data_IF_360570296153
#
_entry.id   IF_360570296153
#
_cell.length_a   1.000
_cell.length_b   1.000
_cell.length_c   1.000
_cell.angle_alpha   90.00
_cell.angle_beta   90.00
_cell.angle_gamma   90.00
#
_symmetry.space_group_name_H-M   'P 1'
#
loop_
_entity.id
_entity.type
_entity.pdbx_description
1 polymer ?
2 non-polymer ?
3 water ?
#
# COMPACT_ATOMS: atom_id res chain seq x y z
N UNK A 1 21.89 -11.53 9.30
CA UNK A 1 20.47 -11.08 9.14
C UNK A 1 19.45 -12.01 9.78
N UNK A 2 18.84 -11.54 10.85
CA UNK A 2 17.80 -12.29 11.53
C UNK A 2 16.58 -12.26 10.61
N UNK A 3 15.46 -12.77 11.10
CA UNK A 3 14.21 -12.78 10.34
C UNK A 3 13.73 -11.32 10.24
N UNK A 4 13.64 -10.81 9.02
CA UNK A 4 13.21 -9.44 8.81
C UNK A 4 11.77 -9.34 8.34
N UNK A 5 11.04 -8.40 8.93
CA UNK A 5 9.65 -8.15 8.59
C UNK A 5 9.51 -6.68 8.19
N UNK A 6 8.87 -6.45 7.05
CA UNK A 6 8.65 -5.10 6.55
C UNK A 6 7.16 -4.86 6.36
N UNK A 7 6.70 -3.71 6.83
CA UNK A 7 5.29 -3.34 6.72
C UNK A 7 5.07 -2.29 5.64
N UNK A 8 4.12 -2.55 4.75
CA UNK A 8 3.79 -1.62 3.67
C UNK A 8 2.41 -1.05 3.96
N UNK A 9 2.36 0.15 4.56
CA UNK A 9 1.12 0.83 4.92
C UNK A 9 0.39 1.56 3.81
N UNK A 10 -0.87 1.89 4.07
CA UNK A 10 -1.68 2.61 3.11
C UNK A 10 -3.16 2.46 3.41
N UNK A 11 -3.98 3.30 2.80
CA UNK A 11 -5.41 3.17 3.00
C UNK A 11 -5.94 2.36 1.83
N UNK A 12 -5.05 2.03 0.89
CA UNK A 12 -5.37 1.22 -0.30
C UNK A 12 -6.86 1.26 -0.64
N UNK A 13 -7.31 2.40 -1.16
CA UNK A 13 -8.72 2.58 -1.47
C UNK A 13 -8.98 3.01 -2.92
N UNK A 14 -8.77 2.10 -3.88
CA UNK A 14 -8.32 0.72 -3.64
C UNK A 14 -6.84 0.59 -3.98
N UNK A 15 -6.31 -0.62 -3.84
CA UNK A 15 -4.93 -0.87 -4.20
C UNK A 15 -4.83 -0.80 -5.73
N UNK A 16 -3.79 -0.17 -6.24
CA UNK A 16 -3.59 -0.03 -7.67
C UNK A 16 -2.31 -0.76 -8.07
N UNK A 17 -1.99 -0.77 -9.36
CA UNK A 17 -0.76 -1.41 -9.80
C UNK A 17 0.42 -0.65 -9.22
N UNK A 18 0.19 0.63 -8.92
CA UNK A 18 1.24 1.46 -8.34
C UNK A 18 1.67 0.86 -7.01
N UNK A 19 0.69 0.55 -6.16
CA UNK A 19 0.97 -0.05 -4.85
C UNK A 19 1.54 -1.44 -5.10
N UNK A 20 0.81 -2.22 -5.89
CA UNK A 20 1.18 -3.59 -6.24
C UNK A 20 2.63 -3.73 -6.69
N UNK A 21 3.13 -2.74 -7.42
CA UNK A 21 4.51 -2.77 -7.90
C UNK A 21 5.49 -2.70 -6.73
N UNK A 22 5.17 -1.85 -5.76
CA UNK A 22 6.02 -1.69 -4.59
C UNK A 22 6.04 -2.97 -3.79
N UNK A 23 4.88 -3.59 -3.63
CA UNK A 23 4.77 -4.84 -2.89
C UNK A 23 5.64 -5.91 -3.55
N UNK A 24 5.49 -6.08 -4.86
CA UNK A 24 6.26 -7.10 -5.58
C UNK A 24 7.76 -6.86 -5.57
N UNK A 25 8.16 -5.59 -5.64
CA UNK A 25 9.58 -5.27 -5.64
C UNK A 25 10.18 -5.48 -4.26
N UNK A 26 9.31 -5.62 -3.26
CA UNK A 26 9.73 -5.79 -1.87
C UNK A 26 9.81 -7.22 -1.36
N UNK A 27 8.97 -8.09 -1.89
CA UNK A 27 8.91 -9.48 -1.45
C UNK A 27 10.25 -10.20 -1.29
N UNK A 28 11.17 -10.02 -2.24
CA UNK A 28 12.46 -10.70 -2.16
C UNK A 28 13.52 -10.03 -1.29
N UNK A 29 13.15 -8.97 -0.57
CA UNK A 29 14.11 -8.24 0.26
C UNK A 29 13.88 -8.34 1.75
N UNK A 30 12.79 -9.00 2.12
CA UNK A 30 12.46 -9.22 3.52
C UNK A 30 11.89 -10.62 3.57
N UNK A 31 11.99 -11.28 4.71
CA UNK A 31 11.46 -12.63 4.83
C UNK A 31 9.94 -12.57 4.88
N UNK A 32 9.42 -11.51 5.49
CA UNK A 32 7.99 -11.36 5.66
C UNK A 32 7.49 -9.96 5.29
N UNK A 33 6.42 -9.90 4.49
CA UNK A 33 5.85 -8.63 4.10
C UNK A 33 4.40 -8.52 4.60
N UNK A 34 4.08 -7.39 5.24
CA UNK A 34 2.74 -7.13 5.74
C UNK A 34 2.14 -5.91 5.06
N UNK A 35 1.05 -6.10 4.32
CA UNK A 35 0.37 -4.97 3.70
C UNK A 35 -0.66 -4.62 4.77
N UNK A 36 -0.49 -3.46 5.39
CA UNK A 36 -1.37 -3.04 6.46
C UNK A 36 -2.26 -1.86 6.10
N UNK A 37 -3.57 -2.08 6.21
CA UNK A 37 -4.56 -1.06 5.91
C UNK A 37 -4.88 -0.29 7.20
N UNK A 38 -4.53 0.99 7.23
CA UNK A 38 -4.76 1.85 8.41
C UNK A 38 -5.81 2.94 8.15
N UNK A 39 -6.07 3.75 9.17
CA UNK A 39 -7.05 4.84 9.10
C UNK A 39 -8.40 4.39 8.53
N UNK A 45 -13.88 7.19 2.88
CA UNK A 45 -13.37 6.03 2.15
C UNK A 45 -14.39 5.45 1.19
N UNK A 46 -13.95 5.10 -0.01
CA UNK A 46 -14.84 4.53 -1.03
C UNK A 46 -15.16 3.06 -0.75
N UNK A 47 -14.15 2.28 -0.40
CA UNK A 47 -14.36 0.87 -0.08
C UNK A 47 -14.25 0.70 1.43
N UNK A 48 -15.02 -0.23 1.98
CA UNK A 48 -14.98 -0.48 3.42
C UNK A 48 -13.66 -1.14 3.71
N UNK A 49 -13.31 -1.22 4.99
CA UNK A 49 -12.07 -1.82 5.42
C UNK A 49 -11.95 -3.29 5.00
N UNK A 50 -12.97 -4.08 5.31
CA UNK A 50 -12.97 -5.49 4.95
C UNK A 50 -12.88 -5.63 3.44
N UNK A 51 -13.61 -4.77 2.73
CA UNK A 51 -13.60 -4.78 1.27
C UNK A 51 -12.19 -4.58 0.74
N UNK A 52 -11.50 -3.57 1.27
CA UNK A 52 -10.15 -3.27 0.83
C UNK A 52 -9.15 -4.39 1.11
N UNK A 53 -9.32 -5.09 2.23
CA UNK A 53 -8.43 -6.19 2.57
C UNK A 53 -8.63 -7.33 1.59
N UNK A 54 -9.88 -7.58 1.24
CA UNK A 54 -10.17 -8.64 0.29
C UNK A 54 -9.54 -8.30 -1.06
N UNK A 55 -9.70 -7.06 -1.50
CA UNK A 55 -9.13 -6.61 -2.77
C UNK A 55 -7.61 -6.81 -2.79
N UNK A 56 -6.94 -6.49 -1.68
CA UNK A 56 -5.49 -6.66 -1.58
C UNK A 56 -5.17 -8.15 -1.65
N UNK A 57 -5.90 -8.93 -0.86
CA UNK A 57 -5.73 -10.38 -0.78
C UNK A 57 -5.75 -11.05 -2.14
N UNK A 58 -6.82 -10.82 -2.89
CA UNK A 58 -6.94 -11.43 -4.20
C UNK A 58 -5.88 -10.91 -5.15
N UNK A 59 -5.36 -9.72 -4.88
CA UNK A 59 -4.35 -9.12 -5.73
C UNK A 59 -2.92 -9.60 -5.45
N UNK A 60 -2.70 -10.24 -4.31
CA UNK A 60 -1.36 -10.71 -3.97
C UNK A 60 -1.31 -12.21 -3.68
N UNK A 61 -2.23 -12.95 -4.29
CA UNK A 61 -2.29 -14.40 -4.11
C UNK A 61 -1.06 -15.09 -4.67
N UNK A 62 -0.43 -14.46 -5.65
CA UNK A 62 0.77 -15.02 -6.27
C UNK A 62 2.04 -14.80 -5.43
N UNK A 63 1.92 -14.02 -4.36
CA UNK A 63 3.04 -13.71 -3.48
C UNK A 63 2.87 -14.42 -2.13
N UNK A 64 3.46 -15.61 -1.99
CA UNK A 64 3.34 -16.37 -0.74
C UNK A 64 3.79 -15.70 0.57
N UNK A 65 4.80 -14.84 0.54
CA UNK A 65 5.24 -14.21 1.80
C UNK A 65 4.60 -12.85 2.11
N UNK A 66 3.43 -12.59 1.53
CA UNK A 66 2.73 -11.33 1.77
C UNK A 66 1.45 -11.55 2.58
N UNK A 67 1.38 -10.93 3.76
CA UNK A 67 0.20 -11.03 4.63
C UNK A 67 -0.62 -9.75 4.50
N UNK A 68 -1.93 -9.86 4.68
CA UNK A 68 -2.80 -8.69 4.62
C UNK A 68 -3.50 -8.53 5.97
N UNK A 69 -3.11 -7.49 6.70
CA UNK A 69 -3.69 -7.22 8.00
C UNK A 69 -4.21 -5.80 8.00
N UNK A 70 -4.88 -5.45 9.09
CA UNK A 70 -5.44 -4.12 9.25
C UNK A 70 -5.02 -3.65 10.62
N UNK A 71 -5.09 -2.34 10.84
CA UNK A 71 -4.73 -1.79 12.13
C UNK A 71 -5.36 -0.43 12.35
N UNK A 72 -5.70 -0.17 13.61
CA UNK A 72 -6.28 1.09 14.02
C UNK A 72 -5.28 1.58 15.05
N UNK A 73 -4.75 2.78 14.86
CA UNK A 73 -3.78 3.30 15.80
C UNK A 73 -2.48 3.63 15.09
N UNK A 74 -1.45 3.94 15.87
CA UNK A 74 -0.17 4.28 15.29
C UNK A 74 0.43 3.09 14.54
N UNK A 75 0.87 3.35 13.32
CA UNK A 75 1.49 2.34 12.48
C UNK A 75 2.70 1.73 13.18
N UNK A 76 3.44 2.56 13.92
CA UNK A 76 4.63 2.10 14.62
C UNK A 76 4.31 1.12 15.73
N UNK A 77 3.12 1.24 16.32
CA UNK A 77 2.71 0.31 17.38
C UNK A 77 2.47 -1.04 16.73
N UNK A 78 1.90 -1.02 15.53
CA UNK A 78 1.66 -2.25 14.80
C UNK A 78 2.99 -2.95 14.54
N UNK A 79 3.95 -2.20 14.01
CA UNK A 79 5.26 -2.75 13.71
C UNK A 79 5.90 -3.35 14.96
N UNK A 80 5.75 -2.66 16.08
CA UNK A 80 6.34 -3.17 17.31
C UNK A 80 5.67 -4.46 17.77
N UNK A 81 4.38 -4.59 17.49
CA UNK A 81 3.65 -5.79 17.89
C UNK A 81 4.08 -7.00 17.09
N UNK A 82 4.15 -6.85 15.77
CA UNK A 82 4.53 -7.95 14.89
C UNK A 82 6.04 -8.12 14.73
N UNK A 83 6.82 -7.25 15.36
CA UNK A 83 8.27 -7.37 15.25
C UNK A 83 8.83 -6.91 13.92
N UNK A 84 8.12 -6.00 13.27
CA UNK A 84 8.56 -5.46 11.99
C UNK A 84 9.48 -4.28 12.31
N UNK A 85 10.62 -4.19 11.63
CA UNK A 85 11.55 -3.09 11.89
C UNK A 85 11.70 -2.13 10.71
N UNK A 86 10.92 -2.37 9.66
CA UNK A 86 10.97 -1.55 8.46
C UNK A 86 9.57 -1.19 7.94
N UNK A 87 9.45 0.03 7.43
CA UNK A 87 8.21 0.52 6.84
C UNK A 87 8.58 0.86 5.40
N UNK A 88 7.86 0.28 4.45
CA UNK A 88 8.12 0.55 3.04
C UNK A 88 7.08 1.49 2.47
N UNK A 89 7.55 2.57 1.86
CA UNK A 89 6.67 3.56 1.25
C UNK A 89 7.17 3.87 -0.16
N UNK A 90 6.24 4.13 -1.07
CA UNK A 90 6.63 4.44 -2.43
C UNK A 90 6.76 5.94 -2.63
N UNK A 91 7.76 6.35 -3.39
CA UNK A 91 7.97 7.77 -3.67
C UNK A 91 7.69 8.00 -5.16
N UNK A 92 6.68 8.81 -5.46
CA UNK A 92 6.29 9.09 -6.85
C UNK A 92 6.47 10.54 -7.24
N UNK A 93 6.45 10.79 -8.55
CA UNK A 93 6.57 12.14 -9.08
C UNK A 93 5.42 13.00 -8.56
N UNK A 94 4.26 12.37 -8.35
CA UNK A 94 3.09 13.08 -7.85
C UNK A 94 2.93 12.97 -6.34
N UNK A 95 4.01 12.61 -5.64
CA UNK A 95 3.97 12.50 -4.18
C UNK A 95 3.94 13.88 -3.55
N UNK A 96 3.37 13.97 -2.35
CA UNK A 96 3.29 15.22 -1.58
C UNK A 96 4.53 15.17 -0.68
N UNK A 97 5.62 15.76 -1.15
CA UNK A 97 6.89 15.72 -0.43
C UNK A 97 6.84 16.22 1.02
N UNK A 98 6.20 17.36 1.27
CA UNK A 98 6.12 17.88 2.63
C UNK A 98 5.33 16.93 3.51
N UNK A 99 4.27 16.36 2.95
CA UNK A 99 3.43 15.41 3.68
C UNK A 99 4.28 14.21 4.10
N UNK A 100 5.09 13.72 3.18
CA UNK A 100 5.97 12.58 3.45
C UNK A 100 6.97 12.91 4.56
N UNK A 101 7.52 14.13 4.51
CA UNK A 101 8.48 14.58 5.51
C UNK A 101 7.85 14.59 6.91
N UNK A 102 6.68 15.20 7.04
CA UNK A 102 5.99 15.25 8.34
C UNK A 102 5.74 13.84 8.86
N UNK A 103 5.04 13.06 8.03
CA UNK A 103 4.68 11.69 8.34
C UNK A 103 5.85 10.84 8.84
N UNK A 104 6.90 10.75 8.03
CA UNK A 104 8.07 9.96 8.36
C UNK A 104 8.90 10.51 9.52
N UNK A 105 9.06 11.83 9.58
CA UNK A 105 9.81 12.44 10.67
C UNK A 105 9.11 12.12 11.99
N UNK A 106 7.78 12.18 12.00
CA UNK A 106 7.04 11.88 13.23
C UNK A 106 7.19 10.40 13.63
N UNK A 107 7.13 9.50 12.66
CA UNK A 107 7.28 8.08 12.96
C UNK A 107 8.68 7.83 13.53
N UNK A 108 9.67 8.56 13.03
CA UNK A 108 11.03 8.40 13.52
C UNK A 108 11.14 8.83 14.98
N UNK A 109 10.44 9.91 15.34
CA UNK A 109 10.44 10.43 16.71
C UNK A 109 9.79 9.43 17.65
N UNK A 110 8.62 8.93 17.25
CA UNK A 110 7.86 7.99 18.06
C UNK A 110 8.62 6.68 18.31
N UNK A 111 9.26 6.16 17.27
CA UNK A 111 10.03 4.92 17.41
C UNK A 111 11.13 4.85 16.37
N UNK A 112 12.34 5.25 16.76
CA UNK A 112 13.47 5.23 15.84
C UNK A 112 14.12 3.86 15.59
N UNK A 113 13.53 2.79 16.14
CA UNK A 113 14.05 1.45 15.90
C UNK A 113 13.37 0.92 14.65
N UNK A 114 12.53 1.76 14.05
CA UNK A 114 11.80 1.44 12.84
C UNK A 114 12.25 2.42 11.76
N UNK A 115 12.76 1.90 10.65
CA UNK A 115 13.22 2.76 9.57
C UNK A 115 12.24 2.75 8.41
N UNK A 116 11.90 3.94 7.93
CA UNK A 116 11.02 4.05 6.79
C UNK A 116 11.94 4.09 5.57
N UNK A 117 11.72 3.20 4.62
CA UNK A 117 12.53 3.18 3.41
C UNK A 117 11.64 3.49 2.22
N UNK A 118 12.04 4.48 1.43
CA UNK A 118 11.25 4.84 0.26
C UNK A 118 11.80 4.18 -0.99
N UNK A 119 10.91 3.59 -1.76
CA UNK A 119 11.29 2.96 -3.00
C UNK A 119 10.64 3.84 -4.05
N UNK A 120 11.41 4.26 -5.04
CA UNK A 120 10.87 5.11 -6.08
C UNK A 120 10.03 4.31 -7.07
N UNK A 121 8.85 4.84 -7.37
CA UNK A 121 7.91 4.22 -8.30
C UNK A 121 8.50 4.08 -9.72
N UNK A 122 8.00 3.12 -10.49
CA UNK A 122 8.46 2.95 -11.86
C UNK A 122 7.84 4.12 -12.63
N UNK A 123 8.44 4.51 -13.74
CA UNK A 123 7.94 5.65 -14.49
C UNK A 123 6.47 5.58 -14.89
N UNK A 124 5.96 4.38 -15.12
CA UNK A 124 4.57 4.25 -15.53
C UNK A 124 3.51 4.35 -14.43
N UNK A 125 3.93 4.32 -13.17
CA UNK A 125 2.99 4.40 -12.05
C UNK A 125 3.31 5.58 -11.17
N UNK A 126 4.30 6.36 -11.61
CA UNK A 126 4.76 7.51 -10.86
C UNK A 126 3.78 8.66 -10.87
N UNK A 127 2.71 8.54 -11.65
CA UNK A 127 1.73 9.63 -11.76
C UNK A 127 0.29 9.33 -11.32
N UNK A 128 0.03 8.15 -10.78
CA UNK A 128 -1.33 7.86 -10.37
C UNK A 128 -1.52 7.75 -8.86
N UNK A 129 -2.79 7.79 -8.45
CA UNK A 129 -3.17 7.66 -7.05
C UNK A 129 -4.54 7.01 -7.10
N UNK A 130 -5.03 6.50 -5.97
CA UNK A 130 -6.34 5.87 -5.95
C UNK A 130 -7.46 6.85 -6.33
N UNK A 131 -7.33 8.10 -5.88
CA UNK A 131 -8.31 9.14 -6.16
C UNK A 131 -8.59 9.34 -7.64
N UNK A 132 -7.54 9.69 -8.37
CA UNK A 132 -7.64 9.93 -9.80
C UNK A 132 -8.17 8.68 -10.50
N UNK A 133 -7.78 7.50 -10.02
CA UNK A 133 -8.25 6.27 -10.63
C UNK A 133 -9.74 6.03 -10.39
N UNK A 134 -10.20 6.20 -9.15
CA UNK A 134 -11.62 6.02 -8.86
C UNK A 134 -12.44 7.03 -9.65
N UNK A 135 -11.89 8.22 -9.82
CA UNK A 135 -12.56 9.30 -10.53
C UNK A 135 -12.94 8.96 -11.96
N UNK A 136 -11.98 8.46 -12.73
CA UNK A 136 -12.25 8.09 -14.11
C UNK A 136 -13.07 6.80 -14.16
N UNK A 137 -12.91 5.96 -13.14
CA UNK A 137 -13.66 4.71 -13.07
C UNK A 137 -15.15 5.07 -12.91
N UNK A 138 -15.41 6.11 -12.13
CA UNK A 138 -16.78 6.56 -11.91
C UNK A 138 -17.44 6.96 -13.24
N UNK A 139 -16.64 7.40 -14.21
CA UNK A 139 -17.17 7.79 -15.51
C UNK A 139 -17.05 6.66 -16.52
N UNK A 140 -16.79 5.46 -16.01
CA UNK A 140 -16.67 4.27 -16.83
C UNK A 140 -15.60 4.28 -17.91
N UNK A 141 -14.41 4.78 -17.57
CA UNK A 141 -13.31 4.78 -18.53
C UNK A 141 -12.61 3.42 -18.42
N UNK A 142 -11.79 3.06 -19.41
CA UNK A 142 -11.07 1.80 -19.36
C UNK A 142 -9.98 2.01 -18.32
N UNK A 143 -10.02 1.24 -17.23
CA UNK A 143 -9.03 1.39 -16.16
C UNK A 143 -8.14 0.16 -15.96
N UNK A 144 -8.29 -0.84 -16.83
CA UNK A 144 -7.51 -2.07 -16.72
C UNK A 144 -6.01 -1.78 -16.68
N UNK A 145 -5.64 -0.56 -17.02
CA UNK A 145 -4.23 -0.20 -17.00
C UNK A 145 -3.76 0.24 -15.61
N UNK A 146 -4.69 0.65 -14.76
CA UNK A 146 -4.31 1.13 -13.44
C UNK A 146 -4.54 0.18 -12.27
N UNK A 147 -5.41 -0.81 -12.44
CA UNK A 147 -5.71 -1.72 -11.35
C UNK A 147 -5.79 -3.18 -11.77
N UNK A 148 -5.39 -4.09 -10.86
CA UNK A 148 -5.43 -5.53 -11.16
C UNK A 148 -6.87 -5.93 -11.47
N UNK A 149 -7.06 -7.08 -12.14
CA UNK A 149 -8.37 -7.61 -12.54
C UNK A 149 -9.47 -7.64 -11.47
N UNK A 150 -9.13 -8.09 -10.28
CA UNK A 150 -10.11 -8.18 -9.20
C UNK A 150 -10.60 -6.78 -8.78
N UNK A 151 -9.68 -5.82 -8.70
CA UNK A 151 -10.01 -4.45 -8.31
C UNK A 151 -10.87 -3.78 -9.38
N UNK A 152 -10.50 -3.96 -10.64
CA UNK A 152 -11.24 -3.38 -11.75
C UNK A 152 -12.68 -3.90 -11.73
N UNK A 153 -12.82 -5.20 -11.46
CA UNK A 153 -14.12 -5.86 -11.40
C UNK A 153 -15.00 -5.23 -10.31
N UNK A 154 -14.39 -4.93 -9.17
CA UNK A 154 -15.10 -4.33 -8.05
C UNK A 154 -15.46 -2.87 -8.32
N UNK A 155 -14.52 -2.13 -8.90
CA UNK A 155 -14.76 -0.72 -9.21
C UNK A 155 -15.91 -0.59 -10.19
N UNK A 156 -15.89 -1.41 -11.24
CA UNK A 156 -16.96 -1.38 -12.23
C UNK A 156 -18.27 -1.73 -11.55
N UNK A 157 -18.24 -2.81 -10.78
CA UNK A 157 -19.41 -3.28 -10.05
C UNK A 157 -20.03 -2.13 -9.27
N UNK A 158 -19.18 -1.39 -8.57
CA UNK A 158 -19.63 -0.27 -7.76
C UNK A 158 -20.18 0.90 -8.58
N UNK A 159 -19.40 1.36 -9.55
CA UNK A 159 -19.78 2.50 -10.37
C UNK A 159 -20.64 2.19 -11.59
N UNK A 160 -21.26 1.01 -11.62
CA UNK A 160 -22.10 0.61 -12.75
C UNK A 160 -23.07 1.69 -13.24
X LIG B 1 -0.76 7.03 3.56
X LIG B 1 -0.91 6.71 5.02
X LIG B 1 0.22 8.16 3.41
X LIG B 1 -0.25 5.83 2.83
X LIG B 1 -2.02 7.43 3.04
X LIG B 1 -2.62 6.77 1.69
X LIG B 1 -2.38 5.31 1.75
X LIG B 1 -4.01 7.25 1.51
X LIG B 1 -1.70 7.41 0.54
X LIG B 1 -1.94 8.75 0.10
X LIG B 1 -2.12 8.83 -1.41
X LIG B 1 -0.97 8.25 -2.05
X LIG B 1 -1.42 7.13 -2.82
X LIG B 1 -0.36 6.10 -2.92
X LIG B 1 0.09 5.55 -4.05
X LIG B 1 -0.23 5.69 -5.34
X LIG B 1 0.41 5.01 -6.27
X LIG B 1 1.40 4.18 -5.97
X LIG B 1 1.78 4.00 -4.70
X LIG B 1 2.79 3.19 -4.40
X LIG B 1 1.12 4.69 -3.69
X LIG B 1 1.24 4.74 -2.37
X LIG B 1 0.33 5.60 -1.91
X LIG B 1 -2.63 6.62 -2.03
X LIG B 1 -3.44 5.80 -2.88
X LIG B 1 -3.31 7.97 -1.84
X LIG B 1 -3.82 8.44 -3.09
X LIG B 1 -4.93 9.60 -3.10
X LIG B 1 -4.38 10.78 -4.04
X LIG B 1 -5.28 10.07 -1.74
X LIG B 1 -6.19 8.94 -3.87
#
# INVERSE_FOLDING_TARGET
MEHTIAVIPGSFDPITYGHLDIIERSTDRFDEIHVCVLKNSKKEGTFSLEERMDLIEQSVKHLPNVKVHQFSGLLVDYCEQVGAKTIIRGLRAVSDFEYELRLTSMNKKLNNEIETLYMMSSTNYSFISSSIVKEVAAYRADISEFVPPYVEKALKKKFKLEHHHHHH
PPS S2 OS1 OS2 OS3 O6P P2 O4P O5P O5' C5' C4' O4' C1' N9 C4 N3 C2 N1 C6 N6 C5 N7 C8 C2' O2' C3' O3' P1 O1P O2P O3P
#
